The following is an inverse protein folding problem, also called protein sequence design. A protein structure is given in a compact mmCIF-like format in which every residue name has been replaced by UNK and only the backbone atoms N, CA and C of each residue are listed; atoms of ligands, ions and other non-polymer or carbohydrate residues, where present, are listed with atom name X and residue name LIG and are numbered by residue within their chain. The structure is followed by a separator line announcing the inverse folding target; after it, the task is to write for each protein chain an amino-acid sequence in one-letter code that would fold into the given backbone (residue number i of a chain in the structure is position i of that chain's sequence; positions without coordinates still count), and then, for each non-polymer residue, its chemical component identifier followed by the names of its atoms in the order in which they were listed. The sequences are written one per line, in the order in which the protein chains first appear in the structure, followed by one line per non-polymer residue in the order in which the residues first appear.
data_IF_248901505515
#
_entry.id   IF_248901505515
#
_cell.length_a   1.000
_cell.length_b   1.000
_cell.length_c   1.000
_cell.angle_alpha   90.00
_cell.angle_beta   90.00
_cell.angle_gamma   90.00
#
_symmetry.space_group_name_H-M   'P 1'
#
loop_
_entity.id
_entity.type
_entity.pdbx_description
1 polymer ?
#
# COMPACT_ATOMS: atom_id res chain seq x y z
N UNK A 1 -2.80 -9.78 -20.84
CA UNK A 1 -3.26 -9.10 -19.96
C UNK A 1 -2.86 -8.20 -19.04
N UNK A 2 -3.23 -7.40 -18.39
CA UNK A 2 -2.41 -6.83 -17.81
C UNK A 2 -2.82 -6.49 -16.14
N UNK A 3 -2.24 -7.02 -15.08
CA UNK A 3 -2.88 -7.10 -13.79
C UNK A 3 -1.61 -5.93 -12.99
N UNK A 4 -2.30 -4.70 -12.29
CA UNK A 4 -1.76 -4.06 -11.48
C UNK A 4 -1.96 -3.43 -9.88
N UNK A 5 -1.23 -4.13 -8.97
CA UNK A 5 -1.86 -4.01 -7.49
C UNK A 5 -0.88 -2.06 -7.39
N UNK A 6 -1.89 -1.54 -6.42
CA UNK A 6 -1.04 -0.69 -5.65
C UNK A 6 -0.04 -0.89 -4.50
N UNK A 7 -0.12 -0.24 -3.57
CA UNK A 7 0.71 -0.38 -2.23
C UNK A 7 0.63 -1.54 -1.82
N UNK A 8 1.83 -2.70 -1.85
CA UNK A 8 1.52 -3.99 -1.17
C UNK A 8 2.39 -4.27 0.05
N UNK A 9 1.75 -4.70 1.17
CA UNK A 9 2.74 -4.48 2.10
C UNK A 9 2.43 -6.20 2.25
N UNK A 10 3.72 -7.22 2.64
CA UNK A 10 4.21 -8.37 2.74
C UNK A 10 5.43 -8.88 3.62
N UNK A 11 5.95 -9.70 4.01
CA UNK A 11 6.51 -10.44 4.48
C UNK A 11 7.52 -10.43 3.90
N UNK A 12 8.99 -10.33 4.63
CA UNK A 12 10.15 -10.27 3.73
C UNK A 12 10.84 -9.42 2.63
N UNK A 13 9.81 -8.31 2.57
CA UNK A 13 10.31 -6.73 2.24
C UNK A 13 10.86 -6.04 3.15
N UNK A 14 12.53 -5.75 2.28
CA UNK A 14 13.54 -4.68 2.99
C UNK A 14 14.03 -3.66 2.33
N UNK A 15 13.25 -3.73 0.99
CA UNK A 15 13.48 -2.31 0.17
C UNK A 15 13.29 -1.23 0.33
N UNK A 16 14.64 -0.31 0.36
CA UNK A 16 14.58 1.28 0.93
C UNK A 16 13.39 1.62 -0.26
N UNK A 17 13.08 2.94 0.75
CA UNK A 17 12.00 4.06 0.61
C UNK A 17 10.63 3.56 0.70
N UNK A 18 10.32 2.35 1.08
CA UNK A 18 9.22 1.98 1.85
C UNK A 18 8.75 2.46 3.15
N UNK A 19 8.00 2.94 3.26
CA UNK A 19 7.10 3.18 4.48
C UNK A 19 7.06 2.40 5.70
N UNK A 20 6.72 1.08 5.36
CA UNK A 20 6.26 0.23 6.28
C UNK A 20 7.64 -0.86 6.52
N UNK A 21 8.65 -0.75 5.81
CA UNK A 21 10.00 -1.35 5.71
C UNK A 21 10.50 -0.67 7.04
N UNK A 22 10.42 0.88 6.43
CA UNK A 22 11.25 1.68 7.27
C UNK A 22 10.59 1.89 8.35
N UNK A 23 9.71 2.00 8.82
CA UNK A 23 8.72 2.02 10.29
C UNK A 23 9.13 0.62 11.23
N UNK A 24 9.38 -0.49 10.66
CA UNK A 24 9.68 -1.30 11.16
C UNK A 24 11.27 -1.64 11.84
N UNK A 25 12.15 -1.38 10.58
CA UNK A 25 13.90 -1.20 10.57
C UNK A 25 13.80 0.15 11.72
N UNK A 26 12.83 1.15 11.89
CA UNK A 26 13.49 2.35 13.19
C UNK A 26 12.90 1.93 14.52
N UNK A 27 11.24 1.04 14.79
CA UNK A 27 11.05 0.25 15.86
C UNK A 27 11.54 -0.55 16.17
N UNK A 28 12.47 -1.21 15.52
CA UNK A 28 12.94 -2.18 16.10
C UNK A 28 14.45 -2.01 16.59
N UNK A 29 14.73 -1.19 16.52
CA UNK A 29 15.96 -0.07 16.72
C UNK A 29 15.60 0.96 18.04
N UNK A 30 14.53 1.22 18.24
CA UNK A 30 13.89 1.70 19.17
C UNK A 30 14.22 3.53 18.47
N UNK A 31 14.37 3.89 17.77
CA UNK A 31 14.50 4.76 16.84
C UNK A 31 13.14 5.30 16.05
N UNK A 32 13.04 6.87 15.99
CA UNK A 32 11.89 7.39 15.11
C UNK A 32 11.84 7.39 13.66
N UNK A 33 10.84 6.78 13.42
CA UNK A 33 11.02 7.12 11.41
C UNK A 33 10.51 8.58 10.74
N UNK A 34 10.93 9.07 9.95
CA UNK A 34 10.92 10.39 9.62
C UNK A 34 9.96 9.92 7.95
N UNK A 35 8.97 10.95 8.19
CA UNK A 35 8.12 11.21 7.26
C UNK A 35 7.86 12.31 6.64
N UNK A 36 7.73 12.16 5.13
CA UNK A 36 8.07 13.10 4.80
C UNK A 36 6.82 14.07 3.86
N UNK A 37 6.13 13.50 3.82
CA UNK A 37 4.51 13.26 2.93
C UNK A 37 3.60 13.36 4.09
N UNK A 38 3.31 13.81 5.26
CA UNK A 38 2.34 12.87 5.92
C UNK A 38 1.05 12.50 5.34
N UNK A 39 0.84 13.65 4.67
CA UNK A 39 -0.81 13.58 4.56
C UNK A 39 -1.18 13.28 3.08
N UNK A 40 -0.35 12.37 2.63
CA UNK A 40 0.42 11.53 1.25
C UNK A 40 -0.90 10.07 1.16
N UNK A 41 -1.70 9.78 0.69
CA UNK A 41 -2.80 8.50 0.82
C UNK A 41 -1.96 7.78 0.05
N UNK A 42 -2.24 6.48 0.03
CA UNK A 42 -1.85 5.45 -0.57
C UNK A 42 -2.81 3.89 -0.67
N UNK A 43 -3.46 3.29 -1.56
CA UNK A 43 -3.74 2.00 -1.46
C UNK A 43 -3.32 0.92 -0.87
N UNK A 44 -2.30 0.68 0.58
CA UNK A 44 -1.88 -0.38 1.02
C UNK A 44 -2.96 -1.30 0.92
N UNK A 45 -2.00 -2.66 0.73
CA UNK A 45 -3.10 -4.06 0.43
C UNK A 45 -2.12 -5.19 0.80
N UNK A 46 -2.57 -6.36 1.69
CA UNK A 46 -1.71 -7.41 1.87
C UNK A 46 -1.58 -8.37 0.98
N UNK A 47 0.36 -8.36 0.49
CA UNK A 47 0.24 -9.15 -0.59
C UNK A 47 -0.50 -10.43 -1.02
N UNK A 48 -1.51 -10.86 -0.47
CA UNK A 48 -2.38 -12.46 -0.73
C UNK A 48 -3.52 -11.57 -1.29
N UNK A 49 -3.84 -10.36 -1.53
CA UNK A 49 -4.92 -9.87 -1.92
C UNK A 49 -4.76 -9.44 -3.73
N UNK A 50 -3.36 -9.09 -4.14
CA UNK A 50 -3.37 -8.55 -5.61
C UNK A 50 -2.62 -10.62 -6.07
N UNK A 51 -2.34 -11.32 -5.43
CA UNK A 51 -2.06 -12.63 -6.10
C UNK A 51 -3.32 -13.42 -5.78
N UNK A 52 -4.22 -13.24 -5.15
CA UNK A 52 -5.52 -13.83 -5.37
C UNK A 52 -5.96 -13.55 -6.46
N UNK A 53 -6.06 -11.99 -6.67
CA UNK A 53 -6.84 -11.20 -8.10
C UNK A 53 -5.81 -11.98 -9.85
N UNK A 54 -4.77 -12.13 -9.12
CA UNK A 54 -4.02 -12.20 -10.17
C UNK A 54 -4.13 -13.83 -10.84
N UNK A 55 -4.37 -14.76 -9.90
CA UNK A 55 -4.63 -15.90 -10.08
C UNK A 55 -6.00 -16.23 -10.63
N UNK A 56 -7.33 -15.40 -10.24
CA UNK A 56 -8.49 -15.30 -10.83
C UNK A 56 -8.86 -14.82 -12.05
N UNK A 57 -7.82 -14.02 -12.55
CA UNK A 57 -7.69 -13.55 -14.09
C UNK A 57 -7.07 -14.62 -14.69
N UNK A 58 -5.74 -15.36 -14.07
CA UNK A 58 -5.15 -16.80 -14.89
C UNK A 58 -6.22 -17.65 -15.65
N UNK A 59 -7.09 -17.56 -14.28
CA UNK A 59 -7.98 -18.43 -14.38
C UNK A 59 -9.11 -18.80 -15.61
N UNK A 60 -9.65 -17.03 -15.13
CA UNK A 60 -10.69 -16.27 -15.98
C UNK A 60 -10.18 -16.54 -17.82
N UNK A 61 -8.81 -16.19 -17.79
CA UNK A 61 -7.67 -16.39 -19.16
C UNK A 61 -8.38 -17.80 -19.45
N UNK A 62 -8.01 -18.97 -19.18
CA UNK A 62 -7.94 -20.44 -19.17
C UNK A 62 -9.61 -20.76 -19.77
N UNK A 63 -10.52 -20.32 -18.73
CA UNK A 63 -11.76 -20.60 -19.36
C UNK A 63 -12.04 -19.59 -20.60
N UNK A 64 -11.43 -18.57 -21.44
CA UNK A 64 -11.94 -17.45 -22.16
C UNK A 64 -12.96 -16.62 -21.30
N UNK A 65 -13.42 -16.23 -20.02
CA UNK A 65 -14.52 -15.55 -19.50
C UNK A 65 -13.93 -14.25 -19.50
N UNK A 66 -12.89 -13.85 -19.84
CA UNK A 66 -12.40 -12.18 -20.20
C UNK A 66 -11.23 -12.46 -21.34
N UNK A 67 -11.63 -11.16 -21.50
CA UNK A 67 -10.66 -10.50 -23.10
C UNK A 67 -9.22 -10.08 -22.66
N UNK A 68 -8.22 -11.25 -23.72
CA UNK A 68 -6.79 -10.69 -23.66
C UNK A 68 -6.76 -9.61 -23.90
N UNK A 69 -5.80 -8.69 -23.02
CA UNK A 69 -5.12 -7.68 -23.26
C UNK A 69 -5.68 -6.13 -22.45
N UNK A 70 -7.25 -6.34 -21.89
CA UNK A 70 -7.78 -5.93 -20.36
C UNK A 70 -6.87 -5.68 -19.40
N UNK A 71 -6.64 -4.42 -18.98
CA UNK A 71 -5.85 -4.02 -17.62
C UNK A 71 -7.15 -4.43 -16.74
N UNK A 72 -6.07 -4.89 -15.35
CA UNK A 72 -6.86 -4.48 -13.87
C UNK A 72 -6.43 -4.41 -13.05
N UNK A 73 -6.99 -3.34 -11.72
CA UNK A 73 -6.27 -3.01 -10.91
C UNK A 73 -6.89 -3.76 -9.72
N UNK A 74 -5.85 -4.12 -9.01
CA UNK A 74 -6.03 -4.79 -7.91
C UNK A 74 -5.69 -3.83 -6.45
N UNK A 75 -6.59 -3.69 -5.86
CA UNK A 75 -6.19 -2.41 -4.02
C UNK A 75 -7.62 -2.67 -3.45
N UNK A 76 -7.50 -1.84 -2.62
CA UNK A 76 -9.03 -1.79 -1.65
C UNK A 76 -9.49 -0.70 -2.04
N UNK A 77 -10.74 -0.66 -1.14
CA UNK A 77 -11.88 0.34 -1.69
C UNK A 77 -11.28 1.36 -1.53
N UNK A 78 -11.88 2.27 -1.96
CA UNK A 78 -11.42 3.58 -2.01
C UNK A 78 -11.63 4.28 -0.56
N UNK A 79 -13.06 4.20 0.45
CA UNK A 79 -12.79 4.35 1.19
C UNK A 79 -11.67 3.43 2.60
N UNK A 80 -11.45 3.08 2.23
CA UNK A 80 -9.79 2.22 3.37
C UNK A 80 -8.74 2.50 2.71
N UNK A 81 -8.53 3.69 1.96
CA UNK A 81 -7.24 4.40 1.46
C UNK A 81 -6.67 5.42 3.19
N UNK A 82 -5.67 5.10 3.74
CA UNK A 82 -5.34 5.81 4.42
C UNK A 82 -3.77 6.74 4.15
N UNK A 83 -4.10 7.48 4.81
CA UNK A 83 -2.80 8.47 5.13
C UNK A 83 -1.57 7.64 5.47
N UNK A 84 0.01 8.34 4.87
CA UNK A 84 1.22 7.53 5.59
C UNK A 84 1.46 7.98 6.86
N UNK A 85 0.78 8.95 7.22
CA UNK A 85 0.38 9.86 8.80
C UNK A 85 -0.37 8.73 9.81
N UNK A 86 -1.15 8.42 9.24
CA UNK A 86 -2.50 7.19 10.02
C UNK A 86 -1.57 6.14 10.03
N UNK A 87 -1.15 5.66 9.16
CA UNK A 87 -0.43 3.82 8.88
C UNK A 87 0.46 3.98 9.79
N UNK A 88 1.65 4.68 9.80
CA UNK A 88 2.90 4.65 10.56
C UNK A 88 2.42 5.10 12.56
N UNK A 89 0.84 5.67 12.34
CA UNK A 89 0.51 5.90 13.78
C UNK A 89 0.10 4.99 13.97
N UNK A 90 -1.02 4.15 13.00
CA UNK A 90 -1.26 2.26 13.94
C UNK A 90 -0.20 1.91 14.23
N UNK A 91 0.72 1.69 12.76
CA UNK A 91 1.97 0.76 13.04
C UNK A 91 2.69 1.20 14.50
N UNK A 92 3.13 2.29 15.25
CA UNK A 92 3.64 2.76 16.31
C UNK A 92 2.37 2.09 17.66
N UNK A 93 1.39 2.48 17.96
CA UNK A 93 0.49 1.90 18.62
C UNK A 93 0.88 0.47 18.87
N UNK A 94 0.50 -0.54 17.63
CA UNK A 94 0.80 -1.91 17.54
C UNK A 94 1.87 -2.32 17.84
N UNK A 95 2.72 -1.58 17.95
CA UNK A 95 4.46 -1.72 18.51
C UNK A 95 4.23 -1.69 20.00
N UNK A 96 3.62 -1.00 20.51
CA UNK A 96 3.47 -0.64 21.58
C UNK A 96 4.37 0.80 21.83
N UNK A 97 4.29 1.49 21.37
CA UNK A 97 4.92 3.17 21.12
C UNK A 97 4.07 3.96 21.28
N UNK A 98 4.88 5.01 22.30
CA UNK A 98 4.31 6.06 21.82
C UNK A 98 4.02 6.68 20.77
N UNK A 99 3.16 7.22 19.90
CA UNK A 99 2.62 7.85 18.80
C UNK A 99 3.10 8.62 18.86
N UNK A 100 3.64 10.29 19.60
CA UNK A 100 4.12 11.56 19.40
C UNK A 100 5.65 11.31 19.17
N UNK A 101 6.52 10.00 19.61
CA UNK A 101 7.84 9.86 19.78
C UNK A 101 8.07 8.78 18.28
N UNK A 102 7.20 8.39 17.73
CA UNK A 102 7.50 7.27 17.36
C UNK A 102 7.70 7.86 15.73
N UNK A 103 7.32 9.21 15.54
CA UNK A 103 7.40 9.92 14.18
C UNK A 103 7.84 11.02 14.27
N UNK A 104 8.52 11.61 12.80
CA UNK A 104 9.18 12.88 13.02
C UNK A 104 8.42 13.56 12.20
N UNK A 105 7.97 14.19 11.33
CA UNK A 105 8.09 15.05 10.21
C UNK A 105 8.87 15.95 9.98
N UNK A 106 9.41 15.73 8.72
CA UNK A 106 10.62 16.84 8.03
C UNK A 106 9.51 17.39 6.82
N UNK A 107 9.17 18.76 7.08
CA UNK A 107 9.39 20.14 6.39
C UNK A 107 10.07 20.32 4.98
N UNK A 108 9.71 20.95 4.17
CA UNK A 108 9.71 21.21 3.24
C UNK A 108 10.95 20.48 1.82
N UNK A 109 10.20 19.76 1.59
CA UNK A 109 10.41 18.91 0.19
C UNK A 109 9.88 19.23 -1.22
N UNK A 110 10.87 19.34 -2.10
CA UNK A 110 11.39 20.11 -2.99
C UNK A 110 10.48 18.64 -4.20
N UNK A 111 9.96 17.59 -3.39
CA UNK A 111 9.53 17.01 -4.40
C UNK A 111 7.65 16.42 -4.09
N UNK A 112 7.29 16.76 -5.61
CA UNK A 112 5.95 16.65 -5.10
C UNK A 112 5.30 15.33 -5.21
N UNK A 113 5.23 14.73 -4.34
CA UNK A 113 4.37 14.03 -4.44
C UNK A 113 3.08 13.68 -4.47
N UNK A 114 2.35 12.50 -5.36
CA UNK A 114 1.17 12.60 -5.36
C UNK A 114 0.65 12.50 -3.99
N UNK A 115 -0.28 13.41 -3.99
CA UNK A 115 -0.58 13.70 -2.31
C UNK A 115 -2.07 13.13 -2.21
N UNK A 116 -2.69 12.56 -3.50
CA UNK A 116 -3.97 11.59 -3.23
C UNK A 116 -3.75 10.32 -4.33
N UNK A 117 -3.41 9.58 -3.58
CA UNK A 117 -3.18 7.85 -5.02
C UNK A 117 -4.58 7.03 -4.29
N UNK A 118 -5.45 7.37 -5.23
CA UNK A 118 -6.58 5.96 -5.46
C UNK A 118 -6.64 5.12 -6.59
N UNK A 119 -6.73 3.79 -6.57
CA UNK A 119 -6.96 2.94 -7.70
C UNK A 119 -8.42 2.64 -7.59
N UNK A 120 -8.77 3.09 -8.95
CA UNK A 120 -10.23 2.28 -9.79
C UNK A 120 -10.19 0.78 -9.68
N UNK A 121 -10.75 -0.18 -8.84
CA UNK A 121 -11.00 -1.76 -8.63
C UNK A 121 -11.93 -2.12 -9.04
N UNK A 122 -12.97 -1.45 -9.63
CA UNK A 122 -14.44 -2.11 -9.86
C UNK A 122 -14.43 -3.22 -10.73
N UNK A 123 -13.55 -3.41 -11.55
CA UNK A 123 -13.89 -4.37 -13.04
C UNK A 123 -13.37 -5.00 -12.08
N UNK A 124 -11.93 -5.37 -11.30
CA UNK A 124 -11.77 -6.52 -11.02
C UNK A 124 -12.99 -6.93 -9.73
N UNK A 125 -13.59 -6.07 -8.91
CA UNK A 125 -14.52 -6.70 -8.26
C UNK A 125 -16.01 -7.08 -8.84
N UNK A 126 -16.09 -6.68 -9.83
CA UNK A 126 -17.08 -7.26 -10.95
C UNK A 126 -16.90 -9.04 -11.07
N UNK A 127 -15.55 -9.03 -11.60
CA UNK A 127 -14.91 -10.41 -11.60
C UNK A 127 -15.40 -11.64 -10.53
N UNK A 128 -15.19 -10.82 -9.05
CA UNK A 128 -15.55 -12.07 -8.00
C UNK A 128 -16.28 -12.30 -7.62
#
# INVERSE_FOLDING_TARGET
MWGRAGNVIGGGDWAKDRIVVDCVKAFSQGETVEIRCPRSTRPWQHVLEPLSGYLTLGWFLYEDKSENGEPYNFGPRAEQTKTVFELTQDLAERWGLDKNKATKIIGNIPFKEASLLKLNCDKALFLS
#
